data_IF_247320743438
#
_entry.id   IF_247320743438
#
_cell.length_a   1.000
_cell.length_b   1.000
_cell.length_c   1.000
_cell.angle_alpha   90.00
_cell.angle_beta   90.00
_cell.angle_gamma   90.00
#
_symmetry.space_group_name_H-M   'P 1'
#
loop_
_entity.id
_entity.type
_entity.pdbx_description
1 polymer ?
#
# COMPACT_ATOMS: atom_id res chain seq x y z
N UNK A 1 -21.86 -7.10 30.22
CA UNK A 1 -20.83 -7.95 29.47
C UNK A 1 -21.49 -7.50 28.13
N UNK A 2 -21.05 -6.76 27.17
CA UNK A 2 -21.96 -6.65 26.31
C UNK A 2 -21.44 -7.90 25.13
N UNK A 3 -22.09 -8.80 24.72
CA UNK A 3 -22.21 -9.67 23.33
C UNK A 3 -22.00 -9.11 22.29
N UNK A 4 -20.39 -8.97 21.84
CA UNK A 4 -19.98 -8.17 20.53
C UNK A 4 -20.32 -8.96 19.65
N UNK A 5 -21.29 -8.64 19.06
CA UNK A 5 -22.63 -8.97 17.89
C UNK A 5 -21.18 -8.79 16.11
N UNK A 6 -21.04 -10.60 16.25
CA UNK A 6 -20.63 -10.61 14.96
C UNK A 6 -20.79 -10.60 14.07
N UNK A 7 -22.09 -10.30 13.66
CA UNK A 7 -22.61 -9.63 12.39
C UNK A 7 -22.83 -8.62 12.18
N UNK A 8 -22.54 -7.66 12.86
CA UNK A 8 -22.88 -6.35 12.88
C UNK A 8 -21.14 -5.70 12.45
N UNK A 9 -19.86 -6.69 13.10
CA UNK A 9 -18.67 -6.59 12.83
C UNK A 9 -18.58 -7.27 11.17
N UNK A 10 -19.41 -8.22 10.78
CA UNK A 10 -18.78 -8.81 9.41
C UNK A 10 -19.49 -7.89 8.43
N UNK A 11 -20.85 -6.71 8.97
CA UNK A 11 -21.21 -5.94 7.99
C UNK A 11 -20.04 -4.91 7.92
N UNK A 12 -19.47 -4.19 8.87
CA UNK A 12 -18.38 -3.43 8.98
C UNK A 12 -17.31 -3.40 8.37
N UNK A 13 -17.20 -5.16 8.11
CA UNK A 13 -15.50 -5.24 7.14
C UNK A 13 -16.10 -5.38 5.49
N UNK A 14 -17.19 -6.43 5.05
CA UNK A 14 -17.56 -6.74 4.18
C UNK A 14 -18.71 -6.11 3.32
N UNK A 15 -19.48 -5.15 4.45
CA UNK A 15 -20.94 -4.62 4.19
C UNK A 15 -20.59 -2.85 3.77
N UNK A 16 -19.57 -2.15 3.87
CA UNK A 16 -19.14 -1.24 4.45
C UNK A 16 -19.58 -0.32 2.82
N UNK A 17 -20.44 0.33 2.77
CA UNK A 17 -20.85 1.42 1.13
C UNK A 17 -19.77 1.90 1.64
N UNK A 18 -19.49 2.80 2.58
CA UNK A 18 -18.55 3.69 2.38
C UNK A 18 -17.00 3.26 2.03
N UNK A 19 -16.39 2.26 2.40
CA UNK A 19 -15.57 1.93 1.94
C UNK A 19 -15.68 1.24 0.40
N UNK A 20 -16.62 0.63 0.08
CA UNK A 20 -16.49 0.41 -1.49
C UNK A 20 -16.72 1.59 -2.45
N UNK A 21 -17.39 2.57 -1.85
CA UNK A 21 -17.80 3.93 -2.73
C UNK A 21 -16.29 4.47 -2.66
N UNK A 22 -15.87 5.00 -1.21
CA UNK A 22 -14.39 5.53 -1.39
C UNK A 22 -13.17 4.55 -2.58
N UNK A 23 -13.15 3.58 -2.43
CA UNK A 23 -12.52 2.57 -3.39
C UNK A 23 -12.83 2.92 -4.93
N UNK A 24 -14.23 3.03 -5.16
CA UNK A 24 -14.56 3.56 -6.46
C UNK A 24 -13.95 4.94 -7.10
N UNK A 25 -14.07 6.01 -5.82
CA UNK A 25 -13.92 7.29 -5.86
C UNK A 25 -12.25 7.34 -6.63
N UNK A 26 -11.63 6.80 -5.34
CA UNK A 26 -9.80 6.71 -5.72
C UNK A 26 -9.53 6.01 -7.26
N UNK A 27 -9.79 5.20 -7.42
CA UNK A 27 -9.63 3.93 -8.84
C UNK A 27 -9.96 5.20 -9.80
N UNK A 28 -11.28 5.87 -9.72
CA UNK A 28 -11.99 6.62 -11.01
C UNK A 28 -11.16 7.27 -11.15
N UNK A 29 -10.15 7.97 -10.18
CA UNK A 29 -9.29 9.34 -10.55
C UNK A 29 -8.12 8.94 -11.68
N UNK A 30 -7.98 9.67 -13.03
CA UNK A 30 -6.71 9.44 -13.82
C UNK A 30 -5.26 9.45 -12.99
N UNK A 31 -5.41 9.70 -11.11
CA UNK A 31 -4.49 10.05 -10.78
C UNK A 31 -3.65 8.76 -9.96
N UNK A 32 -4.85 7.83 -9.59
CA UNK A 32 -4.75 6.23 -9.30
C UNK A 32 -4.22 5.88 -10.29
N UNK A 33 -4.57 5.76 -11.64
CA UNK A 33 -3.83 5.03 -12.69
C UNK A 33 -2.41 5.23 -12.93
N UNK A 34 -2.02 6.76 -12.79
CA UNK A 34 -1.11 7.20 -12.94
C UNK A 34 0.15 6.75 -11.80
N UNK A 35 -0.14 6.82 -10.79
CA UNK A 35 0.64 6.43 -9.63
C UNK A 35 0.97 4.73 -9.73
N UNK A 36 0.02 3.92 -10.17
CA UNK A 36 0.10 2.48 -10.83
C UNK A 36 1.08 2.14 -11.83
N UNK A 37 0.29 2.68 -12.90
CA UNK A 37 1.50 2.83 -14.04
C UNK A 37 3.56 3.44 -13.60
N UNK A 38 2.92 4.51 -13.35
CA UNK A 38 4.44 4.93 -12.15
C UNK A 38 5.51 3.80 -11.91
N UNK A 39 4.32 3.16 -10.81
CA UNK A 39 5.23 2.37 -10.28
C UNK A 39 5.24 1.03 -10.66
N UNK A 40 4.95 0.57 -11.81
CA UNK A 40 5.27 -0.37 -12.58
C UNK A 40 6.36 -0.23 -13.89
N UNK A 41 6.39 1.18 -13.74
CA UNK A 41 7.96 1.54 -14.82
C UNK A 41 9.30 1.63 -13.84
N UNK A 42 8.88 2.11 -12.96
CA UNK A 42 9.60 2.04 -11.60
C UNK A 42 10.67 0.72 -11.21
N UNK A 43 9.11 -0.20 -11.09
CA UNK A 43 9.38 -1.76 -10.73
C UNK A 43 10.43 -2.19 -12.20
N UNK A 44 9.86 -1.79 -13.30
CA UNK A 44 10.67 -2.76 -14.59
C UNK A 44 12.24 -2.35 -14.95
N UNK A 45 12.16 -0.60 -14.43
CA UNK A 45 13.39 -0.28 -14.54
C UNK A 45 14.28 -0.76 -13.73
N UNK A 46 14.05 -0.80 -12.23
CA UNK A 46 14.87 -1.47 -11.28
C UNK A 46 15.31 -3.22 -11.60
N UNK A 47 14.07 -3.86 -12.56
CA UNK A 47 14.86 -4.76 -12.98
C UNK A 47 15.66 -5.05 -14.08
N UNK A 48 15.24 -3.95 -14.95
CA UNK A 48 16.32 -3.30 -15.96
C UNK A 48 18.05 -3.66 -15.62
N UNK A 49 17.89 -2.65 -14.96
CA UNK A 49 19.34 -2.00 -14.20
C UNK A 49 19.70 -3.85 -13.32
N UNK A 50 19.37 -3.93 -12.77
CA UNK A 50 19.67 -5.15 -11.69
C UNK A 50 19.92 -6.74 -13.05
N UNK A 51 18.84 -6.76 -13.89
CA UNK A 51 19.29 -7.82 -14.85
C UNK A 51 20.92 -7.29 -15.76
N UNK A 52 20.88 -6.38 -16.36
CA UNK A 52 21.80 -5.90 -16.52
C UNK A 52 23.47 -5.95 -16.21
N UNK A 53 23.35 -5.51 -14.68
CA UNK A 53 24.38 -5.80 -13.50
C UNK A 53 24.68 -7.54 -13.79
N UNK A 54 23.71 -8.32 -13.62
CA UNK A 54 23.76 -9.84 -13.39
C UNK A 54 24.78 -10.20 -14.28
N UNK A 55 24.46 -9.76 -16.22
CA UNK A 55 25.26 -10.21 -17.02
C UNK A 55 26.36 -9.71 -16.89
N UNK A 56 26.21 -8.35 -16.96
CA UNK A 56 27.76 -7.76 -17.19
C UNK A 56 28.67 -8.50 -16.11
N UNK A 57 29.04 -8.99 -15.00
CA UNK A 57 29.76 -9.88 -14.34
C UNK A 57 29.76 -11.54 -15.21
N UNK A 58 30.57 -11.38 -16.54
CA UNK A 58 31.07 -13.17 -16.78
C UNK A 58 31.60 -13.15 -15.96
N UNK A 59 31.24 -14.52 -14.81
CA UNK A 59 32.14 -14.55 -14.21
C UNK A 59 32.01 -16.21 -14.05
N UNK A 60 33.07 -17.38 -14.53
CA UNK A 60 32.71 -18.57 -14.87
C UNK A 60 32.50 -19.47 -13.44
N UNK A 61 32.32 -18.31 -12.47
CA UNK A 61 31.92 -20.11 -11.21
C UNK A 61 30.91 -19.34 -10.69
N UNK A 62 30.18 -20.48 -10.64
CA UNK A 62 28.71 -20.77 -10.61
C UNK A 62 28.42 -20.20 -9.17
N UNK A 63 29.04 -19.79 -7.73
CA UNK A 63 29.20 -19.62 -6.67
C UNK A 63 28.37 -17.55 -6.74
N UNK A 64 29.44 -17.44 -8.21
CA UNK A 64 29.22 -15.88 -8.41
C UNK A 64 27.60 -15.38 -8.92
N UNK A 65 27.65 -16.28 -9.73
CA UNK A 65 26.04 -16.01 -10.85
C UNK A 65 25.06 -16.61 -9.69
N UNK A 66 25.13 -17.21 -8.91
CA UNK A 66 23.67 -17.10 -7.95
C UNK A 66 23.89 -16.28 -6.73
N UNK A 67 24.77 -15.49 -6.55
CA UNK A 67 24.95 -14.67 -5.55
C UNK A 67 24.14 -13.55 -6.49
N UNK A 68 24.92 -13.06 -8.01
CA UNK A 68 24.13 -11.77 -8.75
C UNK A 68 22.80 -12.05 -8.69
N UNK A 69 21.93 -13.46 -8.79
CA UNK A 69 20.66 -13.69 -8.99
C UNK A 69 20.01 -13.25 -7.41
N UNK A 70 20.40 -14.00 -6.46
CA UNK A 70 20.23 -13.25 -4.94
C UNK A 70 19.94 -11.21 -4.81
N UNK A 71 21.00 -10.92 -5.22
CA UNK A 71 21.04 -9.74 -5.57
C UNK A 71 19.83 -9.32 -6.15
N UNK A 72 20.01 -9.43 -7.35
CA UNK A 72 18.39 -8.73 -7.86
C UNK A 72 17.26 -9.18 -7.20
N UNK A 73 17.21 -10.76 -6.10
CA UNK A 73 15.90 -10.75 -5.65
C UNK A 73 15.97 -10.07 -4.62
N UNK A 74 17.12 -9.13 -4.14
CA UNK A 74 17.07 -8.08 -3.00
C UNK A 74 16.54 -7.11 -3.21
N UNK A 75 17.53 -6.26 -4.16
CA UNK A 75 17.20 -5.05 -5.30
C UNK A 75 15.26 -5.28 -5.31
N UNK A 76 14.59 -5.82 -6.47
CA UNK A 76 13.68 -5.91 -6.15
C UNK A 76 12.43 -5.82 -4.78
N UNK A 77 13.03 -6.35 -3.78
CA UNK A 77 12.30 -5.85 -2.88
C UNK A 77 12.51 -5.21 -1.88
N UNK A 78 13.81 -4.54 -2.20
CA UNK A 78 14.17 -3.08 -1.56
C UNK A 78 13.29 -2.14 -1.88
N UNK A 79 13.10 -2.23 -3.54
CA UNK A 79 12.45 -0.97 -4.42
C UNK A 79 10.84 -1.13 -3.72
N UNK A 80 10.10 -2.49 -4.03
CA UNK A 80 8.93 -2.12 -3.11
C UNK A 80 8.83 -2.19 -1.70
N UNK A 81 9.41 -2.41 -1.12
CA UNK A 81 9.64 -1.88 0.54
C UNK A 81 9.57 -0.49 0.45
N UNK A 82 10.47 0.37 -0.39
CA UNK A 82 10.72 1.96 -0.53
C UNK A 82 9.22 2.69 -0.36
N UNK A 83 8.83 1.77 -1.76
CA UNK A 83 7.74 2.34 -2.68
C UNK A 83 6.39 2.04 -1.33
N UNK A 84 6.43 0.66 -0.72
CA UNK A 84 5.07 0.81 0.41
C UNK A 84 5.32 1.84 1.21
N UNK A 85 6.21 2.02 1.61
CA UNK A 85 6.62 2.73 2.97
C UNK A 85 6.51 4.53 2.49
N UNK A 86 6.51 4.45 1.71
CA UNK A 86 5.77 6.41 1.09
C UNK A 86 4.11 5.98 0.54
N UNK A 87 4.11 5.29 0.11
CA UNK A 87 2.70 5.04 -0.63
C UNK A 87 1.47 4.92 0.51
N UNK A 88 1.93 4.17 1.51
CA UNK A 88 0.91 3.39 2.65
C UNK A 88 0.37 4.41 3.75
N UNK A 89 1.53 5.51 4.11
CA UNK A 89 1.05 6.65 5.19
C UNK A 89 0.68 7.72 3.74
N UNK A 90 0.89 7.69 2.58
CA UNK A 90 0.10 8.90 1.75
C UNK A 90 -1.45 8.41 1.52
N UNK A 91 -1.59 7.72 1.44
CA UNK A 91 -3.13 6.98 1.12
C UNK A 91 -3.77 6.92 2.34
N UNK A 92 -3.16 6.93 3.52
CA UNK A 92 -3.89 7.02 4.89
C UNK A 92 -3.99 8.90 4.99
N UNK A 93 -2.97 9.16 5.07
CA UNK A 93 -3.21 10.93 5.25
C UNK A 93 -4.43 11.51 3.62
N UNK A 94 -4.64 10.90 2.71
CA UNK A 94 -5.64 11.37 1.45
C UNK A 94 -6.82 11.27 1.74
N UNK A 95 -7.41 10.18 2.55
CA UNK A 95 -8.66 9.78 2.81
C UNK A 95 -8.41 10.66 4.00
N UNK A 96 -7.74 11.10 4.72
CA UNK A 96 -8.76 11.91 6.11
C UNK A 96 -8.75 13.47 5.56
N UNK A 97 -7.79 13.63 4.41
CA UNK A 97 -7.91 15.18 3.58
C UNK A 97 -8.91 15.37 2.90
N UNK A 98 -9.73 14.09 2.13
CA UNK A 98 -10.94 14.40 1.34
C UNK A 98 -11.91 14.12 1.96
N UNK A 99 -11.77 14.01 3.26
CA UNK A 99 -13.39 14.16 3.99
C UNK A 99 -12.90 15.61 4.49
N UNK A 100 -12.37 16.25 5.19
CA UNK A 100 -12.07 17.23 5.35
C UNK A 100 -12.34 18.29 5.05
N UNK A 101 -11.93 18.12 3.25
CA UNK A 101 -12.03 18.70 2.15
C UNK A 101 -13.53 18.75 1.57
N UNK A 102 -14.44 17.91 2.10
CA UNK A 102 -16.08 17.39 1.77
C UNK A 102 -16.92 18.75 2.83
N UNK A 103 -16.49 19.64 3.89
CA UNK A 103 -17.04 19.80 5.06
C UNK A 103 -17.93 18.81 5.77
N UNK A 104 -17.36 17.45 5.50
CA UNK A 104 -18.21 16.00 5.77
C UNK A 104 -18.01 16.31 8.05
N UNK A 105 -16.92 16.86 8.27
CA UNK A 105 -16.62 17.02 9.88
C UNK A 105 -18.05 17.43 10.37
N UNK A 106 -18.75 18.39 10.01
CA UNK A 106 -19.37 18.60 10.60
C UNK A 106 -20.90 18.15 10.24
N UNK A 107 -21.04 17.50 9.04
CA UNK A 107 -22.22 16.14 9.08
C UNK A 107 -22.09 15.30 9.53
N UNK A 108 -20.86 14.91 9.78
CA UNK A 108 -20.34 13.50 10.78
C UNK A 108 -21.31 13.61 11.93
N UNK A 109 -20.76 14.75 12.93
CA UNK A 109 -21.13 15.42 14.04
C UNK A 109 -22.56 15.15 14.28
N UNK A 110 -23.39 15.21 13.27
CA UNK A 110 -24.77 15.19 13.36
C UNK A 110 -25.82 13.96 13.37
N UNK A 111 -24.73 12.86 12.85
CA UNK A 111 -25.11 11.84 12.74
C UNK A 111 -25.02 10.93 13.40
N UNK A 112 -25.70 9.72 14.11
CA UNK A 112 -25.53 8.97 15.00
C UNK A 112 -24.74 7.53 14.89
N UNK A 113 -23.84 7.94 14.56
CA UNK A 113 -22.68 6.79 13.86
C UNK A 113 -21.09 6.34 14.88
N UNK A 114 -21.03 5.35 15.68
CA UNK A 114 -19.63 5.36 16.19
C UNK A 114 -18.17 5.57 15.67
N UNK A 115 -17.61 6.64 16.40
CA UNK A 115 -16.48 7.11 15.47
C UNK A 115 -15.66 6.08 15.53
N UNK A 116 -15.34 4.63 15.81
CA UNK A 116 -14.38 3.66 15.83
C UNK A 116 -14.88 2.88 14.53
N UNK A 117 -16.26 2.74 14.06
CA UNK A 117 -16.72 2.01 12.92
C UNK A 117 -16.31 2.97 11.70
N UNK A 118 -16.58 4.22 11.82
CA UNK A 118 -16.26 5.21 10.58
C UNK A 118 -14.37 4.70 10.26
N UNK A 119 -13.48 4.62 11.57
CA UNK A 119 -12.29 4.69 11.54
C UNK A 119 -11.16 3.48 10.81
N UNK A 120 -12.32 2.17 11.09
CA UNK A 120 -11.74 1.03 10.68
C UNK A 120 -12.01 0.93 8.93
N UNK A 121 -13.83 1.22 8.83
CA UNK A 121 -14.02 1.02 7.25
C UNK A 121 -12.70 2.18 6.44
N UNK A 122 -11.94 3.04 7.06
CA UNK A 122 -11.00 3.77 6.28
C UNK A 122 -9.68 3.35 6.32
N UNK A 123 -9.26 2.82 7.30
CA UNK A 123 -8.07 1.77 7.29
C UNK A 123 -8.12 0.60 6.15
N UNK A 124 -9.50 -0.18 6.12
CA UNK A 124 -10.00 -0.99 5.25
C UNK A 124 -9.99 -0.57 3.92
N UNK A 125 -10.29 0.77 3.84
CA UNK A 125 -10.66 0.88 2.05
C UNK A 125 -8.76 1.47 1.72
N UNK A 126 -8.06 2.25 2.56
CA UNK A 126 -6.71 2.21 2.46
C UNK A 126 -5.70 0.56 2.03
N UNK A 127 -5.92 0.03 3.31
CA UNK A 127 -5.45 -1.21 3.44
C UNK A 127 -5.44 -1.95 1.90
N UNK A 128 -6.52 -2.36 1.42
CA UNK A 128 -7.03 -2.57 -0.01
C UNK A 128 -6.01 -1.79 -1.19
N UNK A 129 -5.99 -0.85 -0.96
CA UNK A 129 -4.71 -0.35 -1.82
C UNK A 129 -3.27 -1.10 -1.91
N UNK A 130 -2.57 -1.47 -0.81
CA UNK A 130 -1.85 -1.52 -0.20
C UNK A 130 -1.89 -3.39 -0.90
N UNK A 131 -2.90 -3.96 -0.94
CA UNK A 131 -2.71 -5.52 -1.51
C UNK A 131 -2.84 -4.88 -3.22
N UNK A 132 -3.44 -4.17 -4.01
CA UNK A 132 -3.37 -4.13 -5.17
C UNK A 132 -1.87 -3.45 -5.74
N UNK A 133 -0.88 -2.86 -4.74
CA UNK A 133 0.57 -2.68 -5.05
C UNK A 133 0.88 -3.79 -5.34
N UNK A 134 0.24 -4.58 -4.17
CA UNK A 134 1.27 -6.35 -3.56
C UNK A 134 1.04 -7.24 -4.67
N UNK A 135 -0.55 -7.14 -5.06
CA UNK A 135 -0.57 -7.97 -6.41
C UNK A 135 0.10 -7.79 -7.41
N UNK A 136 0.48 -6.54 -8.14
CA UNK A 136 1.10 -5.76 -8.94
C UNK A 136 2.43 -5.95 -8.99
N UNK A 137 2.85 -6.00 -8.14
CA UNK A 137 4.60 -6.50 -7.70
C UNK A 137 4.58 -8.29 -7.69
N UNK A 138 3.45 -9.18 -7.98
CA UNK A 138 3.74 -10.41 -8.03
C UNK A 138 4.30 -10.99 -9.39
N UNK A 139 4.37 -10.46 -10.43
CA UNK A 139 4.36 -10.98 -11.91
C UNK A 139 6.49 -10.37 -11.41
N UNK A 140 6.74 -9.32 -11.26
CA UNK A 140 8.08 -8.91 -10.92
C UNK A 140 8.58 -9.71 -10.11
N UNK A 141 8.36 -10.34 -8.85
CA UNK A 141 8.46 -11.29 -8.14
C UNK A 141 8.90 -12.78 -8.95
N UNK A 142 7.57 -13.09 -9.81
CA UNK A 142 7.51 -14.05 -10.55
C UNK A 142 8.98 -14.09 -11.32
N UNK A 143 9.71 -13.05 -12.07
CA UNK A 143 10.12 -13.02 -12.52
C UNK A 143 11.67 -13.06 -12.13
N UNK A 144 11.92 -12.94 -10.70
CA UNK A 144 12.93 -13.25 -9.86
C UNK A 144 12.90 -14.37 -9.54
N UNK A 145 12.00 -14.88 -9.23
CA UNK A 145 11.99 -16.74 -8.65
C UNK A 145 12.14 -17.38 -10.15
N UNK A 146 11.97 -17.08 -10.96
CA UNK A 146 12.45 -17.80 -12.19
C UNK A 146 13.83 -17.71 -13.08
N UNK A 147 14.07 -16.37 -12.49
CA UNK A 147 15.67 -16.37 -12.87
C UNK A 147 16.61 -17.35 -11.79
N UNK A 148 15.69 -17.91 -10.77
CA UNK A 148 16.31 -18.55 -9.89
C UNK A 148 17.09 -17.74 -8.30
N UNK A 149 16.50 -16.74 -8.26
CA UNK A 149 17.18 -15.51 -7.39
C UNK A 149 16.65 -16.01 -6.09
N UNK A 150 15.28 -16.69 -5.84
CA UNK A 150 14.89 -17.07 -4.19
C UNK A 150 14.15 -18.10 -4.37
N UNK A 151 13.47 -18.45 -3.56
CA UNK A 151 12.45 -20.08 -3.63
C UNK A 151 10.97 -19.30 -2.98
N UNK A 152 10.25 -20.12 -3.62
CA UNK A 152 8.41 -20.03 -3.83
C UNK A 152 8.23 -19.51 -2.44
N UNK A 153 9.08 -20.36 -1.63
CA UNK A 153 8.46 -20.34 0.50
C UNK A 153 9.09 -18.96 0.68
N UNK A 154 9.78 -18.67 0.32
CA UNK A 154 10.74 -17.51 0.51
C UNK A 154 9.85 -16.25 -0.29
N UNK A 155 9.29 -16.42 -0.76
CA UNK A 155 8.14 -15.24 -1.17
C UNK A 155 7.38 -15.17 -1.04
N UNK A 156 6.52 -16.13 -0.56
CA UNK A 156 5.34 -16.02 0.48
C UNK A 156 5.46 -15.53 2.07
N UNK A 157 6.36 -15.65 2.59
CA UNK A 157 6.33 -15.18 4.04
C UNK A 157 7.34 -13.70 3.97
N UNK A 158 7.98 -13.05 2.27
CA UNK A 158 7.91 -12.04 2.19
C UNK A 158 6.88 -11.24 1.63
N UNK A 159 6.05 -11.76 0.92
CA UNK A 159 4.63 -11.01 0.58
C UNK A 159 3.75 -11.12 1.94
N UNK A 160 3.76 -11.99 2.78
CA UNK A 160 3.16 -11.86 4.07
C UNK A 160 3.91 -10.99 5.23
N UNK A 161 4.92 -11.00 4.97
CA UNK A 161 5.41 -9.46 5.86
C UNK A 161 5.05 -8.52 5.64
N UNK A 162 5.52 -7.98 4.19
CA UNK A 162 4.95 -6.82 3.71
C UNK A 162 3.67 -6.51 3.54
N UNK A 163 2.50 -7.44 4.13
CA UNK A 163 1.07 -7.30 3.96
C UNK A 163 0.72 -6.53 5.94
N UNK A 164 1.90 -7.21 6.70
CA UNK A 164 2.04 -6.64 7.99
C UNK A 164 2.28 -5.40 8.18
N UNK A 165 3.64 -4.99 7.06
CA UNK A 165 4.14 -3.97 7.05
C UNK A 165 3.28 -2.86 6.46
N UNK A 166 2.60 -3.27 5.57
CA UNK A 166 2.08 -1.93 4.99
C UNK A 166 0.92 -1.63 5.81
N UNK A 167 0.03 -2.77 6.43
CA UNK A 167 -1.02 -2.68 7.77
C UNK A 167 -0.79 -1.30 8.49
N UNK A 168 0.60 -1.72 9.00
CA UNK A 168 0.89 -0.57 10.25
C UNK A 168 1.38 0.69 9.88
N UNK A 169 2.18 0.70 8.73
CA UNK A 169 2.37 2.01 7.80
C UNK A 169 0.59 3.03 7.65
N UNK A 170 0.36 2.05 7.43
CA UNK A 170 -1.34 2.81 6.95
C UNK A 170 -2.08 3.10 8.28
N UNK A 171 -1.91 2.63 9.43
CA UNK A 171 -2.55 2.53 10.74
C UNK A 171 -1.75 4.19 11.07
N UNK A 172 -0.19 3.79 10.97
CA UNK A 172 0.21 5.28 11.41
C UNK A 172 0.32 6.58 10.64
N UNK A 173 -0.25 6.38 9.33
CA UNK A 173 -0.40 7.72 8.51
C UNK A 173 -1.92 8.16 9.04
N UNK A 174 -2.78 7.14 9.19
CA UNK A 174 -3.43 7.49 9.78
C UNK A 174 -3.75 8.11 11.08
N UNK A 175 -3.14 7.60 11.93
CA UNK A 175 -2.85 8.23 13.82
C UNK A 175 -2.01 9.74 13.18
N UNK A 176 -1.04 9.78 12.35
CA UNK A 176 -0.55 11.27 12.02
C UNK A 176 -1.16 12.39 11.57
N UNK A 177 -2.57 11.62 10.61
CA UNK A 177 -3.66 12.34 10.15
C UNK A 177 -4.46 13.45 10.67
N UNK A 178 -4.58 12.36 11.74
CA UNK A 178 -5.70 12.27 13.12
C UNK A 178 -5.13 13.45 14.15
N UNK A 179 -3.82 12.99 14.49
CA UNK A 179 -3.20 14.20 15.45
C UNK A 179 -2.81 15.41 14.65
N UNK A 180 -2.50 15.63 13.73
CA UNK A 180 -2.77 17.09 12.85
C UNK A 180 -4.37 17.55 12.72
N UNK A 181 -4.20 18.67 14.03
CA UNK A 181 -5.67 19.36 13.99
C UNK A 181 -4.95 20.79 13.76
N UNK A 182 -3.89 21.16 12.28
CA UNK A 182 -3.93 22.07 12.20
C UNK A 182 -4.37 22.47 10.52
N UNK A 183 -5.08 23.02 9.95
CA UNK A 183 -4.62 23.78 9.09
C UNK A 183 -4.30 24.85 8.88
N UNK A 184 -3.21 25.26 8.94
CA UNK A 184 -2.22 26.20 8.79
C UNK A 184 -1.49 26.24 7.37
N UNK A 185 -1.25 27.16 6.50
CA UNK A 185 -2.24 28.50 6.29
C UNK A 185 -2.58 28.72 5.06
N UNK A 186 -3.40 27.93 4.17
CA UNK A 186 -3.86 27.52 2.72
C UNK A 186 -4.90 28.69 3.07
N UNK A 187 -5.60 29.17 3.87
CA UNK A 187 -6.80 29.64 3.54
C UNK A 187 -7.06 31.34 3.84
N UNK A 188 -5.67 31.73 4.25
CA UNK A 188 -5.28 32.93 4.45
C UNK A 188 -5.16 33.49 2.91
N UNK A 189 -5.03 33.19 1.70
CA UNK A 189 -4.19 33.77 0.65
C UNK A 189 -5.39 33.16 -0.46
N UNK A 190 -6.89 32.91 -0.51
CA UNK A 190 -7.88 33.01 -0.99
C UNK A 190 -9.41 33.84 -0.75
#
# INVERSE_FOLDING_TARGET
MQVIDLKRLRRTYFGNATATRDQRVQLRGSKAVVLFTLYLIIMALVLYIAYDSAIGYSSRSLATAQSNLQGFYWATIACLGVVVTIVAPAVGAFAIVTERQRRSLDLVFSAPVEPKFYLVGKLISAYRYVWLLLILALPFCAVSVTLGGTTWIQLFITFLLFSFYGLICVAFGLLLSSMSSRPIPALCWT
#
